data_IF_990565439683
#
_entry.id   IF_990565439683
#
_cell.length_a   1.000
_cell.length_b   1.000
_cell.length_c   1.000
_cell.angle_alpha   90.00
_cell.angle_beta   90.00
_cell.angle_gamma   90.00
#
_symmetry.space_group_name_H-M   'P 1'
#
loop_
_entity.id
_entity.type
_entity.pdbx_description
1 polymer ?
#
# COMPACT_ATOMS: atom_id res chain seq x y z
N UNK A 1 30.28 37.03 10.96
CA UNK A 1 28.47 36.32 11.07
C UNK A 1 28.10 34.65 10.17
N UNK A 2 28.23 34.05 10.66
CA UNK A 2 27.83 32.82 9.86
C UNK A 2 26.50 32.82 9.31
N UNK A 3 26.21 33.32 7.91
CA UNK A 3 24.59 32.79 7.82
C UNK A 3 24.01 31.45 8.31
N UNK A 4 23.05 31.44 8.44
CA UNK A 4 22.17 30.82 9.75
C UNK A 4 21.75 29.54 8.05
N UNK A 5 22.51 28.05 8.43
CA UNK A 5 22.28 27.61 7.01
C UNK A 5 21.41 26.78 7.94
N UNK A 6 20.56 26.42 7.10
CA UNK A 6 19.64 25.75 7.43
C UNK A 6 19.03 24.57 7.19
N UNK A 7 19.19 23.60 8.31
CA UNK A 7 19.14 21.79 8.05
C UNK A 7 18.78 21.01 6.88
N UNK A 8 19.79 20.70 6.34
CA UNK A 8 19.22 19.71 5.37
C UNK A 8 18.43 18.50 5.66
N UNK A 9 16.78 18.30 5.19
CA UNK A 9 15.99 17.53 4.82
C UNK A 9 15.82 16.88 4.03
N UNK A 10 16.37 15.56 3.76
CA UNK A 10 15.94 14.28 2.88
C UNK A 10 14.51 13.73 3.04
N UNK A 11 13.61 13.59 1.57
CA UNK A 11 12.35 13.43 1.40
C UNK A 11 12.03 12.40 0.50
N UNK A 12 11.95 11.20 0.60
CA UNK A 12 11.78 9.84 -0.52
C UNK A 12 10.02 10.45 -0.95
N UNK A 13 9.82 11.06 -2.38
CA UNK A 13 8.31 11.17 -2.82
C UNK A 13 7.51 10.18 -3.85
N UNK A 14 6.89 10.13 -3.56
CA UNK A 14 5.74 9.27 -4.79
C UNK A 14 5.78 10.38 -5.77
N UNK A 15 6.01 9.95 -7.36
CA UNK A 15 6.15 10.39 -8.51
C UNK A 15 4.81 10.41 -9.02
N UNK A 16 4.59 11.77 -8.10
CA UNK A 16 2.53 12.01 -8.59
C UNK A 16 2.57 13.66 -8.46
N UNK A 17 1.69 14.50 -9.02
CA UNK A 17 1.50 15.72 -9.34
C UNK A 17 1.33 16.63 -7.72
N UNK A 18 1.11 15.76 -6.75
CA UNK A 18 0.78 16.45 -5.12
C UNK A 18 2.48 16.54 -4.86
N UNK A 19 3.31 15.80 -5.21
CA UNK A 19 4.38 16.16 -4.37
C UNK A 19 5.11 16.83 -5.67
N UNK A 20 5.28 17.03 -7.00
CA UNK A 20 5.72 18.09 -7.85
C UNK A 20 6.47 19.12 -7.34
N UNK A 21 5.26 19.86 -6.72
CA UNK A 21 5.93 21.34 -6.20
C UNK A 21 7.21 21.24 -5.23
N UNK A 22 6.90 20.15 -4.25
CA UNK A 22 8.19 19.95 -3.47
C UNK A 22 9.81 19.35 -4.10
N UNK A 23 9.39 18.46 -4.89
CA UNK A 23 10.56 17.98 -5.86
C UNK A 23 11.57 19.10 -6.68
N UNK A 24 10.30 19.92 -7.71
CA UNK A 24 10.99 20.79 -8.48
C UNK A 24 11.13 21.91 -7.40
N UNK A 25 11.17 22.29 -6.31
CA UNK A 25 11.37 23.47 -5.46
C UNK A 25 10.66 24.81 -5.65
N UNK A 26 9.46 24.74 -6.03
CA UNK A 26 8.40 25.44 -6.03
C UNK A 26 7.81 26.02 -4.99
N UNK A 27 7.91 24.77 -3.93
CA UNK A 27 7.52 25.25 -2.36
C UNK A 27 8.78 24.52 -2.07
N UNK A 28 9.47 25.94 -0.90
CA UNK A 28 9.93 25.71 -0.04
C UNK A 28 9.58 25.76 1.45
N UNK A 29 10.68 25.06 2.11
CA UNK A 29 10.60 25.07 3.93
C UNK A 29 11.02 25.84 4.59
N UNK A 30 10.54 27.04 5.45
CA UNK A 30 11.22 27.76 5.96
C UNK A 30 12.33 27.88 7.32
N UNK A 31 12.34 26.76 7.87
CA UNK A 31 13.64 26.46 8.54
C UNK A 31 14.38 25.17 8.18
N UNK A 32 14.16 24.82 6.76
CA UNK A 32 14.82 23.51 6.06
C UNK A 32 15.33 23.63 4.84
N UNK A 33 16.34 23.10 4.58
CA UNK A 33 16.98 22.89 3.32
C UNK A 33 16.27 21.63 2.53
N UNK A 34 15.42 21.65 1.91
CA UNK A 34 14.57 20.13 1.49
C UNK A 34 15.01 19.82 -0.09
N UNK A 35 15.64 18.57 0.20
CA UNK A 35 15.99 17.64 -1.01
C UNK A 35 14.77 16.73 -1.09
N UNK A 36 13.55 16.59 -2.13
CA UNK A 36 12.77 15.84 -2.29
C UNK A 36 13.83 15.02 -3.77
N UNK A 37 13.04 13.72 -3.82
CA UNK A 37 13.72 12.78 -4.52
C UNK A 37 12.34 12.06 -4.96
N UNK A 38 12.00 12.34 -6.22
CA UNK A 38 10.80 11.58 -6.60
C UNK A 38 10.95 9.95 -7.28
N UNK A 39 10.27 8.71 -6.92
CA UNK A 39 10.35 7.98 -7.16
C UNK A 39 9.29 7.08 -8.01
N UNK A 40 9.59 6.57 -9.35
CA UNK A 40 8.08 6.54 -10.42
C UNK A 40 7.71 4.99 -9.67
N UNK A 41 8.40 4.50 -8.75
CA UNK A 41 7.82 3.17 -8.42
C UNK A 41 7.75 3.05 -6.87
N UNK A 42 6.75 3.34 -6.36
CA UNK A 42 6.73 3.23 -4.43
C UNK A 42 7.20 2.39 -3.82
N UNK A 43 7.32 1.40 -4.53
CA UNK A 43 8.18 0.23 -3.60
C UNK A 43 9.51 0.42 -3.34
N UNK A 44 10.12 0.67 -4.37
CA UNK A 44 11.24 1.47 -4.41
C UNK A 44 11.87 2.60 -3.56
N UNK A 45 11.23 3.71 -3.55
CA UNK A 45 11.29 4.50 -2.76
C UNK A 45 10.79 3.82 -0.98
N UNK A 46 9.98 2.90 -0.55
CA UNK A 46 9.86 2.28 0.55
C UNK A 46 11.00 1.35 0.96
N UNK A 47 11.85 0.91 -0.17
CA UNK A 47 12.69 0.00 0.06
C UNK A 47 13.96 1.26 0.42
N UNK A 48 14.05 2.17 0.03
CA UNK A 48 15.60 3.20 0.18
C UNK A 48 14.86 3.95 1.40
N UNK A 49 13.56 4.34 2.01
CA UNK A 49 13.21 4.75 3.15
C UNK A 49 13.59 4.06 4.59
N UNK A 50 13.33 2.74 4.06
CA UNK A 50 13.39 1.28 4.90
C UNK A 50 14.73 1.49 5.61
N UNK A 51 15.82 1.49 4.35
CA UNK A 51 17.17 1.63 4.47
C UNK A 51 17.79 2.66 5.40
N UNK A 52 17.01 3.85 5.46
CA UNK A 52 17.26 4.65 6.18
C UNK A 52 18.18 5.83 5.66
N UNK A 53 17.63 5.86 4.11
CA UNK A 53 18.50 6.73 3.32
C UNK A 53 17.92 7.97 3.42
N UNK A 54 16.44 8.29 3.94
CA UNK A 54 16.18 9.15 3.93
C UNK A 54 15.74 9.75 5.31
N UNK A 55 15.56 10.99 5.63
CA UNK A 55 14.83 11.68 7.18
C UNK A 55 13.36 11.48 7.15
N UNK A 56 12.81 11.88 5.96
CA UNK A 56 11.71 11.40 5.85
C UNK A 56 10.70 10.75 4.40
N UNK A 57 9.78 10.45 4.36
CA UNK A 57 9.22 9.34 3.03
C UNK A 57 7.62 9.45 3.13
N UNK A 58 7.06 8.91 1.83
CA UNK A 58 6.17 8.96 1.29
C UNK A 58 5.96 7.05 1.70
N UNK A 59 4.70 6.84 2.72
CA UNK A 59 4.85 5.38 3.13
C UNK A 59 3.57 4.86 2.74
N UNK A 60 3.74 3.62 2.61
CA UNK A 60 2.44 2.62 3.00
C UNK A 60 1.79 2.76 4.03
N UNK A 61 0.62 3.45 4.14
CA UNK A 61 0.22 3.24 5.65
C UNK A 61 0.17 1.58 6.55
N UNK A 62 -0.27 0.67 5.54
CA UNK A 62 -0.42 -0.48 5.81
C UNK A 62 1.28 -1.30 6.52
N UNK A 63 2.15 -0.83 5.51
CA UNK A 63 3.23 -1.12 5.82
C UNK A 63 3.87 -0.54 7.28
N UNK A 64 3.87 0.87 7.19
CA UNK A 64 3.54 1.45 8.79
C UNK A 64 2.97 1.11 9.67
N UNK A 65 1.72 0.75 9.75
CA UNK A 65 1.20 0.28 10.79
C UNK A 65 2.22 -1.51 11.09
N UNK A 66 2.33 -2.03 10.67
CA UNK A 66 3.08 -3.59 10.46
C UNK A 66 3.93 -3.22 11.38
N UNK A 67 5.01 -2.21 10.98
CA UNK A 67 6.45 -1.96 11.56
C UNK A 67 5.89 -1.14 12.67
N UNK A 68 5.49 -0.45 13.27
CA UNK A 68 5.12 0.56 14.04
C UNK A 68 4.66 -0.38 15.24
N UNK A 69 4.13 -1.63 15.29
CA UNK A 69 3.57 -2.54 15.72
C UNK A 69 4.69 -3.30 16.59
N UNK A 70 5.59 -3.36 15.88
CA UNK A 70 6.79 -4.11 16.31
C UNK A 70 8.12 -2.82 16.66
N UNK A 71 7.50 -1.97 17.04
CA UNK A 71 8.44 -0.81 17.78
C UNK A 71 9.53 -0.56 16.89
N UNK A 72 9.21 -0.21 15.33
CA UNK A 72 9.52 0.72 14.59
C UNK A 72 9.88 2.39 15.10
N UNK A 73 10.73 2.92 15.26
CA UNK A 73 11.14 4.40 15.36
C UNK A 73 10.51 5.06 14.41
N UNK A 74 9.71 4.38 13.27
CA UNK A 74 8.70 5.81 12.38
C UNK A 74 7.73 6.71 13.36
N UNK A 75 7.59 7.50 13.13
CA UNK A 75 6.72 8.46 13.42
C UNK A 75 5.89 9.22 11.56
N UNK A 76 4.58 8.86 11.93
CA UNK A 76 3.55 9.88 10.95
C UNK A 76 3.20 10.64 11.16
N UNK A 77 3.66 11.54 10.74
CA UNK A 77 2.56 13.47 10.39
C UNK A 77 1.32 13.03 9.69
N UNK A 78 0.67 13.86 10.04
CA UNK A 78 -0.87 14.12 9.53
C UNK A 78 -1.26 14.43 8.38
N UNK A 79 -0.07 13.99 7.27
CA UNK A 79 -0.80 14.26 5.96
C UNK A 79 -0.55 12.93 4.93
N UNK A 80 -1.96 13.25 4.10
CA UNK A 80 -2.34 12.10 3.51
C UNK A 80 -2.27 12.24 1.98
N UNK A 81 -1.02 12.18 1.20
CA UNK A 81 -0.57 12.81 0.15
C UNK A 81 -2.34 11.88 -0.79
N UNK A 82 -2.46 10.99 -0.66
CA UNK A 82 -3.21 10.06 -1.65
C UNK A 82 -4.50 9.14 -0.69
N UNK A 83 -5.51 10.12 -0.95
CA UNK A 83 -6.78 9.68 -0.20
C UNK A 83 -7.93 9.58 -1.27
N UNK A 84 -8.48 8.26 -1.23
CA UNK A 84 -9.65 7.36 -2.12
C UNK A 84 -10.71 6.61 -1.46
N UNK A 85 -11.51 6.23 -1.64
CA UNK A 85 -12.27 5.30 -1.39
C UNK A 85 -12.10 3.74 -2.25
N UNK A 86 -11.97 2.89 -1.15
CA UNK A 86 -11.94 1.82 -1.05
C UNK A 86 -12.90 0.83 -1.86
N UNK A 87 -13.48 1.50 -1.26
CA UNK A 87 -15.13 0.28 -1.65
C UNK A 87 -15.14 0.01 -3.32
N UNK A 88 -14.25 0.88 -4.21
CA UNK A 88 -14.60 0.54 -5.80
C UNK A 88 -13.19 -0.14 -5.88
N UNK A 89 -12.27 -0.86 -5.02
CA UNK A 89 -10.89 -1.26 -5.42
C UNK A 89 -11.25 -2.98 -5.50
N UNK A 90 -12.66 -3.03 -5.56
CA UNK A 90 -12.89 -4.80 -5.81
C UNK A 90 -12.90 -4.84 -7.18
N UNK A 91 -12.39 -6.06 -7.90
CA UNK A 91 -13.36 -5.95 -8.86
C UNK A 91 -13.16 -7.48 -9.55
N UNK A 92 -14.32 -7.62 -10.03
CA UNK A 92 -14.64 -8.87 -10.59
C UNK A 92 -14.65 -9.09 -12.08
N UNK A 93 -14.63 -10.13 -13.02
CA UNK A 93 -14.59 -10.09 -14.50
C UNK A 93 -16.47 -9.77 -14.66
N UNK A 94 -16.21 -9.66 -15.99
CA UNK A 94 -17.35 -8.61 -16.61
C UNK A 94 -18.83 -9.53 -16.22
N UNK A 95 -18.58 -10.80 -16.66
CA UNK A 95 -19.28 -12.13 -16.60
C UNK A 95 -19.44 -12.50 -15.37
N UNK A 96 -19.38 -12.34 -14.33
CA UNK A 96 -19.43 -13.01 -12.87
C UNK A 96 -20.24 -13.03 -12.42
N UNK A 97 -20.75 -14.24 -11.53
CA UNK A 97 -21.95 -14.14 -11.43
C UNK A 97 -22.05 -13.46 -9.59
N UNK A 98 -21.15 -12.96 -9.19
CA UNK A 98 -21.23 -12.05 -7.99
C UNK A 98 -22.17 -10.46 -8.59
N UNK A 99 -22.05 -10.18 -7.77
CA UNK A 99 -23.13 -9.19 -7.74
C UNK A 99 -23.19 -8.29 -6.33
N UNK A 100 -22.65 -8.77 -5.06
CA UNK A 100 -22.25 -8.29 -3.74
C UNK A 100 -21.39 -8.38 -3.22
N UNK A 101 -20.41 -7.95 -2.25
CA UNK A 101 -19.46 -8.12 -1.55
C UNK A 101 -19.65 -9.52 -0.93
N UNK A 102 -20.73 -10.01 -0.19
CA UNK A 102 -20.87 -10.92 0.59
C UNK A 102 -20.76 -12.53 0.06
N UNK A 103 -20.94 -12.32 -1.31
CA UNK A 103 -20.86 -13.69 -2.11
C UNK A 103 -19.19 -14.11 -2.38
N UNK A 104 -18.18 -12.93 -1.76
CA UNK A 104 -17.14 -13.22 -1.71
C UNK A 104 -16.48 -14.40 -1.07
N UNK A 105 -17.10 -15.01 0.24
CA UNK A 105 -17.33 -15.89 0.75
C UNK A 105 -16.88 -17.36 0.36
N UNK A 106 -15.38 -18.08 0.40
CA UNK A 106 -15.80 -19.27 -0.13
C UNK A 106 -14.40 -18.92 -1.66
N UNK A 107 -14.65 -17.89 -2.07
CA UNK A 107 -14.10 -17.35 -3.48
C UNK A 107 -12.59 -17.09 -3.38
N UNK A 108 -11.96 -17.36 -4.20
CA UNK A 108 -10.58 -16.84 -4.88
C UNK A 108 -10.05 -15.50 -5.15
N UNK A 109 -9.16 -14.58 -4.20
CA UNK A 109 -9.28 -13.46 -4.42
C UNK A 109 -7.78 -12.75 -4.73
N UNK A 110 -7.32 -12.44 -5.77
CA UNK A 110 -5.81 -12.21 -5.88
C UNK A 110 -5.59 -10.45 -5.36
N UNK A 111 -4.38 -10.71 -4.96
CA UNK A 111 -4.06 -9.00 -4.11
C UNK A 111 -2.14 -8.95 -4.47
N UNK A 112 -1.75 -7.93 -4.44
CA UNK A 112 -0.68 -7.41 -4.82
C UNK A 112 0.07 -8.13 -3.62
N UNK A 113 -0.41 -7.56 -2.65
CA UNK A 113 0.52 -8.22 -1.31
C UNK A 113 -0.44 -7.93 -0.08
N UNK A 114 -0.74 -8.83 1.06
CA UNK A 114 -1.14 -8.75 1.96
C UNK A 114 -0.92 -7.30 2.65
N UNK A 115 -0.21 -6.58 2.95
CA UNK A 115 0.23 -5.20 3.32
C UNK A 115 -0.28 -3.85 2.11
N UNK A 116 -0.58 -4.55 1.02
CA UNK A 116 -1.03 -3.25 0.61
C UNK A 116 -2.20 -2.78 1.11
N UNK A 117 -2.25 -1.17 1.49
CA UNK A 117 -3.47 -0.47 1.87
C UNK A 117 -4.62 -0.55 1.28
N UNK A 118 -4.79 -1.03 -0.01
CA UNK A 118 -6.09 -0.87 -0.95
C UNK A 118 -6.54 -2.10 -0.10
N UNK A 119 -5.87 -2.85 -0.08
CA UNK A 119 -6.28 -4.72 0.48
C UNK A 119 -6.44 -4.88 1.95
N UNK A 120 -5.86 -3.91 2.99
CA UNK A 120 -6.07 -3.96 4.09
C UNK A 120 -7.27 -3.08 4.50
N UNK A 121 -7.75 -2.33 3.42
CA UNK A 121 -8.92 -1.22 3.72
C UNK A 121 -10.21 -2.09 3.37
N UNK A 122 -9.62 -2.98 1.83
CA UNK A 122 -10.81 -3.66 1.58
C UNK A 122 -11.62 -5.09 2.77
N UNK A 123 -10.06 -5.37 3.46
CA UNK A 123 -10.60 -6.36 3.99
C UNK A 123 -11.34 -6.09 5.15
N UNK A 124 -11.18 -4.74 5.70
CA UNK A 124 -11.80 -4.05 6.99
C UNK A 124 -13.26 -4.05 6.49
N UNK A 125 -13.39 -2.91 5.48
CA UNK A 125 -14.83 -3.18 4.88
C UNK A 125 -16.03 -4.25 4.41
N UNK A 126 -14.98 -5.90 4.03
CA UNK A 126 -15.91 -6.94 3.97
C UNK A 126 -16.05 -7.41 5.49
N UNK A 127 -15.32 -7.08 6.38
CA UNK A 127 -15.67 -7.77 7.44
C UNK A 127 -16.64 -6.84 8.02
N UNK A 128 -16.56 -5.82 8.42
CA UNK A 128 -16.96 -4.33 9.15
C UNK A 128 -19.10 -4.54 8.71
N UNK A 129 -18.97 -4.13 7.42
CA UNK A 129 -19.96 -3.90 6.46
C UNK A 129 -21.24 -4.97 5.55
N UNK A 130 -20.25 -6.24 5.42
CA UNK A 130 -20.57 -7.19 4.48
C UNK A 130 -20.03 -8.39 5.61
N UNK A 131 -19.52 -9.11 6.93
CA UNK A 131 -19.86 -9.65 7.24
C UNK A 131 -18.58 -11.03 6.73
N UNK A 132 -17.64 -10.58 5.46
CA UNK A 132 -17.13 -11.26 5.26
C UNK A 132 -15.46 -11.31 6.26
N UNK A 133 -15.38 -12.65 6.57
CA UNK A 133 -13.68 -12.38 7.06
C UNK A 133 -12.54 -12.84 6.52
N UNK A 134 -11.38 -12.11 6.84
CA UNK A 134 -10.43 -12.68 5.77
C UNK A 134 -10.55 -13.92 5.84
N UNK A 135 -10.53 -14.99 7.05
CA UNK A 135 -10.49 -16.24 7.23
C UNK A 135 -11.95 -17.14 5.87
N UNK A 136 -12.58 -16.50 5.39
CA UNK A 136 -13.43 -16.78 4.53
C UNK A 136 -13.10 -16.46 3.24
N UNK A 137 -12.26 -16.18 2.99
CA UNK A 137 -11.30 -16.09 1.48
C UNK A 137 -10.60 -16.47 1.50
N UNK A 138 -10.02 -17.52 0.13
CA UNK A 138 -8.66 -17.84 -0.04
C UNK A 138 -7.50 -16.62 -1.24
N UNK A 139 -6.71 -16.16 -0.21
CA UNK A 139 -6.17 -14.57 -0.38
C UNK A 139 -5.14 -15.59 -1.69
N UNK A 140 -4.81 -14.92 -2.72
CA UNK A 140 -3.75 -15.33 -3.46
C UNK A 140 -2.75 -13.45 -4.04
N UNK A 141 -0.90 -14.12 -3.64
CA UNK A 141 -0.52 -12.93 -3.93
C UNK A 141 0.81 -13.59 -4.75
N UNK A 142 0.73 -12.32 -5.43
CA UNK A 142 2.32 -12.85 -6.88
C UNK A 142 4.04 -13.06 -5.98
N UNK A 143 3.79 -12.13 -4.89
CA UNK A 143 5.18 -12.61 -4.16
C UNK A 143 4.68 -12.04 -2.65
N UNK A 144 6.15 -12.30 -1.89
CA UNK A 144 5.80 -12.58 -0.15
C UNK A 144 5.86 -11.05 -0.06
N UNK A 145 5.63 -10.33 1.81
CA UNK A 145 5.22 -9.05 1.60
C UNK A 145 6.74 -8.70 2.32
N UNK A 146 6.89 -7.50 1.92
CA UNK A 146 8.26 -6.90 2.66
C UNK A 146 8.89 -7.11 4.00
N UNK A 147 7.86 -6.72 4.60
CA UNK A 147 7.46 -6.59 6.10
C UNK A 147 6.59 -8.18 6.36
N UNK A 148 7.27 -8.91 7.40
CA UNK A 148 6.67 -10.23 7.63
C UNK A 148 5.59 -10.00 8.57
N UNK A 149 3.93 -10.56 8.76
CA UNK A 149 3.00 -9.81 9.32
C UNK A 149 2.21 -11.45 9.41
N UNK A 150 1.84 -11.18 11.15
CA UNK A 150 1.16 -12.45 11.40
C UNK A 150 -0.74 -12.51 10.91
N UNK A 151 -1.03 -13.56 10.38
CA UNK A 151 -1.94 -13.29 9.29
C UNK A 151 -2.92 -13.38 10.80
N UNK A 152 -4.77 -13.28 10.23
CA UNK A 152 -5.45 -13.34 11.70
C UNK A 152 -5.68 -15.04 11.52
N UNK A 153 -5.75 -15.60 12.41
CA UNK A 153 -6.51 -17.43 12.37
C UNK A 153 -7.34 -17.82 11.65
N UNK A 154 -7.11 -18.72 10.88
CA UNK A 154 -7.75 -19.50 9.77
C UNK A 154 -7.70 -18.87 8.37
N UNK A 155 -6.87 -17.87 8.08
CA UNK A 155 -6.68 -17.20 6.89
C UNK A 155 -6.10 -17.78 6.23
N UNK A 156 -6.50 -18.16 4.44
CA UNK A 156 -5.72 -19.08 3.46
C UNK A 156 -4.85 -18.07 2.87
N UNK A 157 -3.82 -17.76 2.62
CA UNK A 157 -3.24 -17.25 1.88
C UNK A 157 -2.01 -17.65 1.17
N UNK A 158 -2.41 -17.91 -0.40
CA UNK A 158 -0.81 -18.75 -0.80
C UNK A 158 0.02 -17.44 -1.77
N UNK A 159 0.99 -17.76 -1.66
CA UNK A 159 2.09 -17.44 -2.74
C UNK A 159 2.14 -17.83 -3.73
N UNK A 160 1.77 -17.32 -5.26
CA UNK A 160 2.08 -18.03 -6.50
C UNK A 160 2.72 -17.22 -7.20
N UNK A 161 4.23 -17.08 -7.28
CA UNK A 161 5.21 -16.27 -7.92
C UNK A 161 4.64 -15.62 -9.11
N UNK A 162 4.44 -14.89 -9.97
CA UNK A 162 4.13 -14.57 -11.56
C UNK A 162 4.44 -12.67 -11.54
N UNK A 163 5.22 -12.82 -12.74
CA UNK A 163 5.41 -11.30 -13.03
C UNK A 163 4.37 -10.61 -14.03
N UNK A 164 3.11 -11.99 -14.28
CA UNK A 164 2.13 -11.35 -14.92
C UNK A 164 0.90 -10.19 -14.15
N UNK A 165 -0.15 -9.15 -14.42
CA UNK A 165 -0.63 -8.41 -13.57
C UNK A 165 -1.69 -9.66 -13.39
N UNK A 166 -2.38 -9.08 -12.10
CA UNK A 166 -3.85 -9.54 -11.60
C UNK A 166 -4.95 -9.50 -12.41
N UNK A 167 -4.83 -8.62 -13.15
CA UNK A 167 -6.05 -8.16 -14.10
C UNK A 167 -5.84 -9.54 -15.14
N UNK A 168 -4.51 -9.70 -16.10
CA UNK A 168 -4.04 -10.83 -16.81
C UNK A 168 -4.89 -12.12 -16.46
N UNK A 169 -4.41 -12.42 -14.95
CA UNK A 169 -4.41 -13.62 -14.70
C UNK A 169 -6.20 -13.72 -13.83
N UNK A 170 -6.87 -12.66 -13.64
CA UNK A 170 -8.35 -12.86 -13.56
C UNK A 170 -8.88 -13.23 -14.85
N UNK A 171 -8.49 -12.32 -15.95
CA UNK A 171 -8.82 -12.57 -17.18
C UNK A 171 -8.88 -13.88 -17.69
N UNK A 172 -7.76 -14.89 -17.23
CA UNK A 172 -7.45 -16.07 -17.93
C UNK A 172 -8.16 -17.27 -16.29
N UNK A 173 -9.41 -16.61 -15.91
CA UNK A 173 -10.04 -17.73 -14.66
C UNK A 173 -9.67 -17.92 -13.43
N UNK A 174 -8.21 -17.60 -13.25
CA UNK A 174 -7.61 -17.50 -11.59
C UNK A 174 -7.90 -16.86 -10.59
N UNK A 175 -8.86 -16.03 -10.81
CA UNK A 175 -9.60 -15.39 -9.51
C UNK A 175 -10.75 -15.06 -9.67
N UNK A 176 -11.48 -14.90 -8.39
CA UNK A 176 -13.37 -14.87 -8.84
C UNK A 176 -13.38 -13.45 -8.58
N UNK A 177 -12.26 -12.73 -8.12
CA UNK A 177 -11.87 -11.21 -8.09
C UNK A 177 -10.66 -10.67 -7.50
N UNK A 178 -9.93 -9.68 -7.55
CA UNK A 178 -9.39 -9.02 -7.11
C UNK A 178 -9.09 -7.55 -6.72
N UNK A 179 -8.34 -7.24 -5.71
CA UNK A 179 -8.34 -5.63 -4.92
C UNK A 179 -6.95 -5.39 -5.20
#
# INVERSE_FOLDING_TARGET
>A
MSENQKPGLSLAAGYHLRAKALCDGRVKLKNFELKAIPFENDGEGHDEFMAGKFDAGEFSLAMYLALKSRGAPYMAIPVFPNRKFRQSYIFVPENSPLKEPAQLKGKKVGIPSWLNTAGLWARGILSDEYGVKPADIHWVMPRKNKVDVTLPVGTRLDVVPSDESLAARMLKGEFDAII
#
